data_IF_407670176654
#
_entry.id   IF_407670176654
#
_cell.length_a   1.000
_cell.length_b   1.000
_cell.length_c   1.000
_cell.angle_alpha   90.00
_cell.angle_beta   90.00
_cell.angle_gamma   90.00
#
_symmetry.space_group_name_H-M   'P 1'
#
loop_
_entity.id
_entity.type
_entity.pdbx_description
1 polymer ?
#
# COMPACT_ATOMS: atom_id res chain seq x y z
N UNK A 1 -15.96 22.16 -5.25
CA UNK A 1 -14.63 21.40 -4.87
C UNK A 1 -14.06 20.33 -5.76
N UNK A 2 -12.69 20.49 -5.81
CA UNK A 2 -12.07 18.94 -6.31
C UNK A 2 -12.15 18.01 -5.17
N UNK A 3 -12.14 17.03 -6.05
CA UNK A 3 -11.94 15.66 -5.00
C UNK A 3 -10.32 16.02 -4.30
N UNK A 4 -10.33 15.35 -3.13
CA UNK A 4 -8.72 15.63 -2.49
C UNK A 4 -8.73 14.29 -2.63
N UNK A 5 -9.13 12.99 -2.61
CA UNK A 5 -8.81 11.52 -2.82
C UNK A 5 -9.61 10.62 -3.55
N UNK A 6 -8.38 10.03 -4.80
CA UNK A 6 -8.65 8.96 -5.81
C UNK A 6 -8.16 7.46 -4.93
N UNK A 7 -9.43 6.93 -4.45
CA UNK A 7 -8.97 5.34 -3.87
C UNK A 7 -8.92 4.08 -4.88
N UNK A 8 -7.69 3.57 -5.30
CA UNK A 8 -7.36 2.80 -6.04
C UNK A 8 -7.62 1.71 -5.23
N UNK A 9 -8.49 0.16 -5.51
CA UNK A 9 -8.81 -0.59 -5.04
C UNK A 9 -9.06 -2.13 -5.73
N UNK A 10 -7.86 -2.50 -5.80
CA UNK A 10 -7.71 -3.65 -7.18
C UNK A 10 -8.30 -5.03 -6.09
N UNK A 11 -8.88 -6.06 -7.03
CA UNK A 11 -9.79 -7.09 -6.25
C UNK A 11 -9.13 -8.07 -7.56
N UNK A 12 -8.52 -9.10 -6.69
CA UNK A 12 -8.55 -10.44 -7.36
C UNK A 12 -9.08 -11.86 -6.36
N UNK A 13 -10.70 -11.77 -7.50
CA UNK A 13 -11.31 -12.53 -6.58
C UNK A 13 -11.70 -11.88 -5.53
N UNK A 14 -11.89 -11.21 -4.69
CA UNK A 14 -11.81 -10.60 -3.54
C UNK A 14 -13.37 -10.07 -2.66
N UNK A 15 -14.14 -10.09 -3.61
CA UNK A 15 -15.75 -9.90 -3.54
C UNK A 15 -16.32 -9.62 -2.45
N UNK A 16 -15.61 -10.82 -1.19
CA UNK A 16 -16.13 -10.53 -0.38
C UNK A 16 -15.64 -9.83 0.86
N UNK A 17 -14.57 -9.01 0.16
CA UNK A 17 -14.15 -7.27 1.12
C UNK A 17 -14.47 -6.59 0.04
N UNK A 18 -14.54 -6.61 -0.67
CA UNK A 18 -15.18 -5.03 -1.66
C UNK A 18 -16.26 -4.69 -1.08
N UNK A 19 -17.70 -5.17 -1.05
CA UNK A 19 -18.75 -5.12 -1.03
C UNK A 19 -18.83 -4.22 0.85
N UNK A 20 -18.25 -5.23 1.51
CA UNK A 20 -17.88 -4.58 3.07
C UNK A 20 -17.20 -3.07 2.84
N UNK A 21 -16.25 -2.95 2.58
CA UNK A 21 -15.32 -1.99 2.38
C UNK A 21 -16.11 -0.42 1.75
N UNK A 22 -17.31 -0.90 0.18
CA UNK A 22 -17.60 -0.17 -0.16
C UNK A 22 -18.82 0.97 0.10
N UNK A 23 -19.21 -0.42 1.22
CA UNK A 23 -20.07 -0.06 2.51
C UNK A 23 -19.72 0.74 3.34
N UNK A 24 -18.49 0.48 4.26
CA UNK A 24 -18.21 1.28 4.94
C UNK A 24 -17.51 2.60 4.31
N UNK A 25 -17.53 2.83 3.38
CA UNK A 25 -16.93 4.11 2.68
C UNK A 25 -18.33 5.12 2.07
N UNK A 26 -19.14 4.42 2.29
CA UNK A 26 -20.31 5.20 1.91
C UNK A 26 -21.48 5.32 3.18
N UNK A 27 -20.97 4.85 4.01
CA UNK A 27 -21.26 5.51 5.39
C UNK A 27 -20.62 6.55 6.01
N UNK A 28 -19.31 7.08 5.51
CA UNK A 28 -18.65 7.98 6.32
C UNK A 28 -19.44 9.21 5.97
N UNK A 29 -18.81 10.56 6.46
CA UNK A 29 -19.61 11.39 6.14
C UNK A 29 -19.71 12.41 6.08
N UNK A 30 -18.50 12.70 5.16
CA UNK A 30 -17.97 13.26 3.96
C UNK A 30 -17.51 12.19 2.96
N UNK A 31 -17.46 12.67 1.58
CA UNK A 31 -17.39 11.73 -0.09
C UNK A 31 -16.37 12.79 -0.35
N UNK A 32 -15.12 13.51 0.00
CA UNK A 32 -14.62 13.99 -0.93
C UNK A 32 -13.31 13.13 -1.72
N UNK A 33 -14.17 12.46 -2.32
CA UNK A 33 -13.46 11.50 -2.69
C UNK A 33 -13.96 10.37 -4.09
N UNK A 34 -13.21 9.64 -4.80
CA UNK A 34 -13.26 8.97 -5.82
C UNK A 34 -12.96 7.45 -5.40
N UNK A 35 -13.78 6.67 -6.48
CA UNK A 35 -12.99 5.30 -6.00
C UNK A 35 -13.02 4.62 -7.75
N UNK A 36 -11.67 4.12 -8.03
CA UNK A 36 -11.41 3.62 -8.63
C UNK A 36 -11.23 1.72 -8.29
N UNK A 37 -12.42 1.05 -8.87
CA UNK A 37 -12.51 0.10 -8.38
C UNK A 37 -11.66 -0.75 -9.93
N UNK A 38 -10.78 -1.69 -9.47
CA UNK A 38 -9.98 -2.69 -10.64
C UNK A 38 -10.53 -3.99 -10.47
N UNK A 39 -11.27 -4.85 -11.17
CA UNK A 39 -11.57 -6.42 -11.22
C UNK A 39 -10.45 -7.14 -12.01
N UNK A 40 -9.53 -7.66 -11.30
CA UNK A 40 -8.13 -8.00 -11.77
C UNK A 40 -8.21 -9.44 -12.40
N UNK A 41 -9.32 -10.56 -12.17
CA UNK A 41 -9.79 -11.15 -12.88
C UNK A 41 -11.26 -11.41 -13.23
N UNK A 42 -11.72 -12.68 -13.83
CA UNK A 42 -12.88 -12.26 -14.37
C UNK A 42 -13.98 -12.69 -12.78
N UNK A 43 -14.51 -11.38 -12.44
CA UNK A 43 -15.73 -11.73 -10.87
C UNK A 43 -16.82 -10.53 -11.77
N UNK A 44 -17.71 -10.92 -10.90
CA UNK A 44 -19.22 -10.02 -10.89
C UNK A 44 -19.19 -9.31 -10.06
N UNK A 45 -19.49 -8.23 -9.88
CA UNK A 45 -19.71 -7.31 -8.58
C UNK A 45 -21.13 -8.21 -8.01
N UNK A 46 -21.61 -8.11 -6.60
CA UNK A 46 -22.71 -8.87 -6.35
C UNK A 46 -23.68 -7.91 -6.98
N UNK A 47 -24.72 -8.20 -7.47
CA UNK A 47 -26.10 -7.34 -7.86
C UNK A 47 -26.64 -6.60 -6.37
N UNK A 48 -26.47 -6.77 -5.02
CA UNK A 48 -26.99 -5.86 -4.28
C UNK A 48 -26.25 -4.97 -3.69
N UNK A 49 -25.25 -4.63 -4.81
CA UNK A 49 -24.04 -3.27 -4.70
C UNK A 49 -24.76 -2.57 -5.83
N UNK A 50 -25.78 -1.62 -5.99
CA UNK A 50 -25.92 -0.60 -6.42
C UNK A 50 -25.05 0.18 -6.57
N UNK A 51 -24.11 0.32 -7.80
CA UNK A 51 -23.36 1.06 -8.05
C UNK A 51 -23.67 2.70 -8.00
N UNK A 52 -24.86 3.00 -8.67
CA UNK A 52 -24.63 3.79 -8.67
C UNK A 52 -26.16 5.14 -7.49
N UNK A 53 -26.24 3.72 -6.85
CA UNK A 53 -26.79 4.13 -5.25
C UNK A 53 -25.44 4.76 -4.19
N UNK A 54 -24.63 4.72 -4.61
CA UNK A 54 -23.11 5.08 -4.09
C UNK A 54 -23.26 6.64 -3.70
N UNK A 55 -22.77 7.18 -2.80
CA UNK A 55 -22.47 8.62 -2.67
C UNK A 55 -21.05 9.14 -3.23
N UNK A 56 -20.82 8.22 -3.75
CA UNK A 56 -19.38 9.11 -4.59
C UNK A 56 -19.43 8.54 -5.63
N UNK A 57 -18.43 9.09 -6.27
CA UNK A 57 -18.23 8.41 -8.12
C UNK A 57 -17.59 7.25 -7.89
N UNK A 58 -17.90 6.08 -8.45
CA UNK A 58 -16.91 4.97 -9.18
C UNK A 58 -16.72 4.70 -10.19
N UNK A 59 -15.46 5.01 -10.64
CA UNK A 59 -14.98 3.90 -12.18
C UNK A 59 -14.76 3.02 -11.93
N UNK A 60 -14.59 2.04 -12.69
CA UNK A 60 -14.41 0.29 -13.07
C UNK A 60 -13.30 0.56 -14.31
N UNK A 61 -12.40 -0.28 -13.80
CA UNK A 61 -11.59 -1.66 -14.69
C UNK A 61 -11.59 -2.66 -14.64
N UNK A 62 -12.01 -3.27 -15.35
CA UNK A 62 -12.28 -4.79 -15.78
C UNK A 62 -10.73 -5.30 -16.79
N UNK A 63 -9.64 -6.38 -15.74
CA UNK A 63 -8.73 -6.48 -16.92
C UNK A 63 -9.46 -7.84 -17.30
N UNK A 64 -8.83 -8.24 -18.85
CA UNK A 64 -8.92 -9.71 -19.37
C UNK A 64 -8.12 -10.71 -18.60
N UNK A 65 -7.09 -10.56 -18.25
CA UNK A 65 -6.58 -11.64 -17.68
C UNK A 65 -5.68 -10.52 -16.43
N UNK A 66 -5.32 -11.79 -15.41
CA UNK A 66 -4.34 -10.66 -14.31
C UNK A 66 -3.20 -9.99 -14.80
N UNK A 67 -3.04 -8.89 -14.24
CA UNK A 67 -2.31 -7.86 -14.33
C UNK A 67 -1.39 -8.07 -13.02
N UNK A 68 -0.04 -7.27 -12.79
CA UNK A 68 0.47 -7.10 -11.75
C UNK A 68 -0.07 -6.13 -10.77
N UNK A 69 0.35 -5.95 -9.26
CA UNK A 69 0.07 -4.86 -8.73
C UNK A 69 0.08 -3.70 -9.00
N UNK A 70 1.65 -3.34 -9.44
CA UNK A 70 1.80 -2.11 -9.88
C UNK A 70 0.97 -1.81 -11.31
N UNK A 71 0.75 -2.39 -12.22
CA UNK A 71 0.37 -1.88 -13.44
C UNK A 71 -1.08 -1.39 -13.04
N UNK A 72 -1.67 -2.32 -11.97
CA UNK A 72 -3.41 -2.04 -11.53
C UNK A 72 -3.57 -0.48 -11.25
N UNK A 73 -2.49 -0.52 -10.36
CA UNK A 73 -2.53 1.30 -9.64
C UNK A 73 -1.98 1.92 -10.31
N UNK A 74 -0.71 1.70 -11.32
CA UNK A 74 -0.67 2.92 -12.02
C UNK A 74 -1.86 2.91 -13.34
N UNK A 75 -2.57 2.08 -13.85
CA UNK A 75 -3.92 2.08 -15.20
C UNK A 75 -4.72 3.14 -14.05
N UNK A 76 -5.41 3.12 -12.35
CA UNK A 76 -6.26 3.94 -11.92
C UNK A 76 -5.39 4.95 -11.53
N UNK A 77 -4.76 5.36 -11.80
CA UNK A 77 -4.09 7.07 -11.38
C UNK A 77 -4.13 7.58 -12.70
N UNK A 78 -3.75 6.96 -13.76
CA UNK A 78 -4.71 7.38 -14.81
C UNK A 78 -5.92 8.25 -15.16
N UNK A 79 -6.65 7.52 -14.79
CA UNK A 79 -7.87 7.30 -14.68
C UNK A 79 -8.71 9.13 -13.28
N UNK A 80 -7.47 8.76 -12.37
CA UNK A 80 -7.57 9.65 -11.06
C UNK A 80 -7.49 11.04 -10.77
N UNK A 81 -8.65 11.78 -10.43
CA UNK A 81 -8.59 13.38 -10.28
C UNK A 81 -8.32 13.85 -8.97
N UNK A 82 -8.11 13.03 -8.04
CA UNK A 82 -7.65 13.37 -6.79
C UNK A 82 -6.54 14.16 -6.67
N UNK A 83 -6.59 14.95 -5.64
CA UNK A 83 -5.21 15.90 -5.57
C UNK A 83 -4.51 14.77 -4.60
N UNK A 84 -4.50 13.96 -4.10
CA UNK A 84 -4.14 12.61 -3.04
C UNK A 84 -4.29 11.35 -4.25
N UNK A 85 -3.15 10.63 -4.03
CA UNK A 85 -3.90 9.14 -4.95
C UNK A 85 -3.56 8.07 -3.75
N UNK A 86 -4.76 7.32 -3.45
CA UNK A 86 -4.78 6.41 -2.51
C UNK A 86 -4.52 5.05 -2.85
N UNK A 87 -3.59 4.10 -2.60
CA UNK A 87 -3.41 2.71 -2.93
C UNK A 87 -4.06 1.95 -1.18
N UNK A 88 -5.37 1.05 -1.70
CA UNK A 88 -6.46 0.97 -0.73
C UNK A 88 -6.41 -0.64 -1.08
N UNK A 89 -5.99 -1.35 -0.39
CA UNK A 89 -6.43 -3.23 -0.33
C UNK A 89 -8.00 -3.61 0.14
N UNK A 90 -8.27 -4.00 -0.67
CA UNK A 90 -9.81 -4.87 -0.65
C UNK A 90 -10.37 -4.73 1.10
N UNK A 91 -9.20 -5.90 1.42
CA UNK A 91 -9.32 -6.83 2.66
C UNK A 91 -9.00 -5.49 3.96
N UNK A 92 -9.07 -4.46 3.78
CA UNK A 92 -8.61 -3.14 4.68
C UNK A 92 -10.36 -2.61 5.24
N UNK A 93 -10.36 -2.95 6.94
CA UNK A 93 -11.45 -2.72 7.43
C UNK A 93 -11.13 -1.33 8.16
N UNK A 94 -12.58 -0.45 8.03
CA UNK A 94 -12.28 0.97 8.60
C UNK A 94 -12.67 1.00 10.42
N UNK A 95 -11.89 1.84 11.20
CA UNK A 95 -12.22 1.35 12.25
C UNK A 95 -13.13 2.71 12.75
N UNK A 96 -12.52 3.86 12.05
CA UNK A 96 -13.46 5.29 11.72
C UNK A 96 -13.02 5.86 10.75
N UNK A 97 -13.48 7.13 10.23
CA UNK A 97 -13.27 7.91 9.24
C UNK A 97 -11.62 8.13 9.24
N UNK A 98 -10.70 7.68 8.35
CA UNK A 98 -9.24 7.64 8.46
C UNK A 98 -8.66 8.99 7.60
N UNK A 99 -9.67 9.66 6.31
CA UNK A 99 -9.55 10.96 5.46
C UNK A 99 -9.05 12.05 6.27
N UNK A 100 -9.96 12.44 6.95
CA UNK A 100 -9.62 13.99 7.40
C UNK A 100 -8.55 14.00 8.34
N UNK A 101 -7.80 13.19 9.06
CA UNK A 101 -6.82 13.09 9.31
C UNK A 101 -5.61 12.28 8.89
N UNK A 102 -5.64 12.19 7.58
CA UNK A 102 -4.32 11.72 6.59
C UNK A 102 -4.04 12.58 5.60
N UNK A 103 -5.46 13.88 5.36
CA UNK A 103 -5.16 15.11 4.95
C UNK A 103 -4.34 15.76 5.29
N UNK A 104 -4.70 16.37 6.66
CA UNK A 104 -3.99 16.77 8.26
C UNK A 104 -2.28 16.72 7.37
N UNK A 105 -2.40 15.22 7.69
CA UNK A 105 -0.64 14.85 7.84
C UNK A 105 -0.07 15.06 6.09
N UNK A 106 -0.42 15.08 4.82
CA UNK A 106 -0.39 15.46 3.78
C UNK A 106 0.24 17.08 3.52
N UNK A 107 -1.27 17.46 4.45
CA UNK A 107 -1.16 19.06 4.31
C UNK A 107 0.39 19.45 4.83
N UNK A 108 0.17 19.16 6.04
CA UNK A 108 1.45 19.40 6.96
C UNK A 108 2.53 19.13 6.34
N UNK A 109 2.79 17.96 5.94
CA UNK A 109 4.14 17.62 4.92
C UNK A 109 4.08 17.42 3.73
N UNK A 110 3.82 18.65 3.01
CA UNK A 110 3.86 18.50 1.32
C UNK A 110 4.81 17.25 0.56
N UNK A 111 6.15 17.29 1.41
CA UNK A 111 7.38 15.89 0.71
C UNK A 111 6.62 14.61 1.37
N UNK A 112 5.75 14.15 1.51
CA UNK A 112 5.43 13.04 2.68
C UNK A 112 4.31 11.73 1.82
N UNK A 113 4.63 10.59 1.62
CA UNK A 113 3.68 9.56 1.72
C UNK A 113 3.31 9.39 3.09
N UNK A 114 2.27 9.07 3.08
CA UNK A 114 1.08 9.04 4.16
C UNK A 114 0.59 8.07 4.55
N UNK A 115 1.10 7.01 5.48
CA UNK A 115 -0.16 5.86 5.64
C UNK A 115 -0.46 6.01 7.23
N UNK A 116 -1.96 5.18 7.64
CA UNK A 116 -2.10 4.77 8.80
C UNK A 116 -1.44 3.52 9.40
N UNK A 117 -1.64 3.33 10.75
CA UNK A 117 -0.81 2.05 11.09
C UNK A 117 -1.99 0.86 11.19
N UNK A 118 -1.57 -0.24 10.24
CA UNK A 118 -2.17 -1.24 10.53
C UNK A 118 -2.17 -2.34 11.83
N UNK A 119 -3.48 -2.60 11.94
CA UNK A 119 -3.45 -3.86 12.61
C UNK A 119 -4.25 -5.00 12.44
N UNK A 120 -3.97 -5.80 12.91
CA UNK A 120 -4.40 -7.26 12.15
C UNK A 120 -5.69 -7.74 13.21
N UNK A 121 -6.26 -8.65 12.76
CA UNK A 121 -7.80 -9.00 13.29
C UNK A 121 -7.82 -8.93 14.89
N UNK A 122 -6.95 -9.80 15.01
CA UNK A 122 -6.82 -9.78 16.37
C UNK A 122 -5.99 -8.47 17.51
N UNK A 123 -5.69 -7.46 16.79
CA UNK A 123 -5.49 -5.79 17.47
C UNK A 123 -4.30 -5.63 17.54
N UNK A 124 -3.32 -6.70 16.99
CA UNK A 124 -1.60 -6.75 17.02
C UNK A 124 -1.10 -6.11 15.77
N UNK A 125 -0.25 -4.96 15.99
CA UNK A 125 0.27 -4.11 15.08
C UNK A 125 1.22 -4.84 14.01
N UNK A 126 0.50 -5.16 12.86
CA UNK A 126 1.51 -5.67 11.39
C UNK A 126 2.66 -4.59 11.64
N UNK A 127 3.38 -5.35 10.64
CA UNK A 127 4.74 -5.95 10.11
C UNK A 127 4.64 -4.28 8.84
N UNK A 128 3.62 -3.73 8.68
CA UNK A 128 3.52 -2.76 7.62
C UNK A 128 4.02 -1.56 7.52
N UNK A 129 5.32 -0.99 8.47
CA UNK A 129 6.10 0.29 8.75
C UNK A 129 7.71 -0.39 9.18
N UNK A 130 8.49 -0.29 7.96
CA UNK A 130 9.85 -0.98 8.40
C UNK A 130 10.85 -0.32 7.62
N UNK A 131 12.39 -0.39 8.11
CA UNK A 131 13.58 -0.53 7.39
C UNK A 131 13.82 -0.86 6.15
N UNK A 132 14.40 -0.88 5.03
CA UNK A 132 14.99 -1.15 3.90
C UNK A 132 15.04 -3.21 4.15
N UNK A 133 15.03 -3.52 3.71
CA UNK A 133 15.37 -4.78 3.42
C UNK A 133 16.35 -4.52 3.14
N UNK A 134 17.17 -6.05 3.88
CA UNK A 134 18.76 -6.40 3.36
C UNK A 134 18.73 -7.48 2.96
N UNK A 135 19.74 -8.52 2.27
CA UNK A 135 20.03 -9.71 1.32
C UNK A 135 19.80 -10.64 2.96
N UNK A 136 20.75 -10.09 4.26
CA UNK A 136 20.98 -10.86 5.37
C UNK A 136 19.67 -11.16 6.03
N UNK A 137 18.74 -9.78 5.83
CA UNK A 137 17.49 -10.44 7.21
C UNK A 137 16.44 -11.07 5.77
N UNK A 138 16.12 -10.74 4.90
CA UNK A 138 15.84 -12.10 4.52
C UNK A 138 16.26 -13.34 4.38
N UNK A 139 17.93 -13.41 4.03
CA UNK A 139 17.95 -15.39 4.44
C UNK A 139 17.87 -15.62 5.59
N UNK A 140 17.49 -14.84 6.81
CA UNK A 140 17.54 -14.87 8.20
C UNK A 140 16.22 -15.40 7.92
N UNK A 141 15.32 -14.73 7.22
CA UNK A 141 13.58 -15.03 7.70
C UNK A 141 13.55 -16.09 6.94
N UNK A 142 14.16 -16.45 6.14
CA UNK A 142 14.04 -17.96 5.24
C UNK A 142 14.29 -19.06 6.07
N UNK A 143 16.11 -18.70 6.73
CA UNK A 143 15.84 -20.41 7.56
C UNK A 143 15.02 -20.12 8.60
N UNK A 144 14.31 -19.09 9.41
CA UNK A 144 13.39 -18.47 10.52
C UNK A 144 12.43 -19.81 10.13
N UNK A 145 11.80 -19.39 9.11
CA UNK A 145 10.61 -19.94 8.66
C UNK A 145 10.99 -21.51 8.24
N UNK A 146 12.09 -22.32 7.72
CA UNK A 146 12.21 -23.68 7.24
C UNK A 146 12.28 -23.95 8.61
N UNK A 147 12.93 -23.20 9.63
CA UNK A 147 13.52 -24.13 10.76
C UNK A 147 12.15 -23.87 11.76
N UNK A 148 10.94 -23.55 11.11
CA UNK A 148 10.16 -22.98 12.66
C UNK A 148 10.46 -21.95 13.50
N UNK A 149 11.95 -20.85 13.36
CA UNK A 149 11.82 -19.97 14.63
C UNK A 149 11.73 -19.08 14.94
N UNK A 150 11.10 -18.54 15.70
CA UNK A 150 10.26 -17.07 16.27
C UNK A 150 11.25 -16.25 16.27
N UNK A 151 11.43 -15.18 14.82
CA UNK A 151 12.46 -14.39 14.82
C UNK A 151 11.32 -12.65 15.46
N UNK A 152 11.81 -12.06 16.07
CA UNK A 152 11.59 -10.82 16.56
C UNK A 152 11.05 -10.05 15.28
N UNK A 153 10.04 -9.39 15.21
CA UNK A 153 9.42 -8.40 14.53
C UNK A 153 10.39 -7.20 14.19
N UNK A 154 10.25 -6.96 13.08
CA UNK A 154 10.50 -5.41 12.70
C UNK A 154 10.00 -4.30 12.76
N UNK A 155 9.45 -3.85 14.07
CA UNK A 155 8.88 -2.82 14.23
C UNK A 155 9.57 -1.51 14.23
N UNK A 156 9.16 -0.21 13.51
CA UNK A 156 10.23 0.84 14.00
C UNK A 156 9.92 1.68 15.40
N UNK A 157 10.84 1.86 16.07
CA UNK A 157 11.23 1.45 17.19
C UNK A 157 9.34 3.04 17.84
N UNK A 158 9.23 2.46 19.24
CA UNK A 158 8.07 3.25 19.19
C UNK A 158 8.39 4.68 19.98
N UNK A 159 8.83 5.22 19.90
CA UNK A 159 8.89 6.40 20.65
C UNK A 159 8.15 8.38 20.66
N UNK A 160 7.29 8.14 19.55
CA UNK A 160 6.44 9.14 19.00
C UNK A 160 5.06 8.80 17.80
N UNK A 161 4.45 9.64 17.71
CA UNK A 161 2.75 9.77 17.66
C UNK A 161 3.18 9.20 16.10
N UNK A 162 4.43 9.51 15.39
CA UNK A 162 4.30 9.41 14.37
C UNK A 162 5.69 8.27 13.91
N UNK A 163 5.65 7.45 13.34
CA UNK A 163 6.61 6.92 12.63
C UNK A 163 6.96 7.14 11.36
N UNK A 164 8.51 7.46 11.46
CA UNK A 164 9.10 7.63 10.21
C UNK A 164 9.56 6.14 9.54
N UNK A 165 9.14 5.28 8.68
CA UNK A 165 9.88 4.19 8.29
C UNK A 165 10.72 4.39 6.97
N UNK A 166 11.49 3.18 6.79
CA UNK A 166 12.53 3.71 5.41
C UNK A 166 10.95 3.32 4.45
N UNK A 167 10.06 2.50 4.10
CA UNK A 167 9.27 2.42 3.59
C UNK A 167 7.96 1.94 4.43
N UNK A 168 6.78 2.26 3.74
CA UNK A 168 5.34 1.46 4.30
C UNK A 168 4.59 0.55 3.47
N UNK A 169 4.12 -0.64 3.73
CA UNK A 169 3.22 -1.31 2.85
C UNK A 169 2.18 -0.96 1.82
N UNK A 170 2.07 -1.53 0.76
CA UNK A 170 1.07 -0.86 -0.27
C UNK A 170 -0.48 -1.08 0.05
N UNK A 171 -0.59 -1.61 1.48
CA UNK A 171 -2.62 -2.32 1.85
C UNK A 171 -2.97 -0.61 1.99
N UNK A 172 -1.91 0.68 2.33
CA UNK A 172 -2.74 1.93 2.89
C UNK A 172 -1.80 2.58 2.36
N UNK A 173 -1.57 3.59 1.83
CA UNK A 173 -0.53 4.67 1.50
C UNK A 173 -1.26 5.59 0.44
N UNK A 174 -1.10 6.76 1.08
CA UNK A 174 -1.80 7.86 0.57
C UNK A 174 -0.55 8.71 -0.01
N UNK A 175 -1.01 8.93 -1.23
CA UNK A 175 0.27 10.15 -2.14
C UNK A 175 -0.22 10.70 -2.51
N UNK A 176 0.42 11.75 -2.48
CA UNK A 176 0.32 13.47 -2.87
C UNK A 176 0.52 13.14 -4.57
N UNK A 177 -0.25 13.53 -5.66
CA UNK A 177 -0.31 13.76 -6.87
C UNK A 177 0.72 13.78 -7.41
N UNK A 178 2.07 14.73 -7.15
CA UNK A 178 2.73 15.38 -7.89
C UNK A 178 3.87 14.43 -7.34
N UNK A 179 3.65 13.83 -6.00
CA UNK A 179 5.28 12.19 -5.87
C UNK A 179 5.03 11.31 -6.43
N UNK A 180 3.50 10.68 -6.65
CA UNK A 180 3.24 9.78 -7.54
C UNK A 180 3.40 10.16 -9.00
N UNK A 181 3.49 11.25 -9.55
CA UNK A 181 3.73 11.81 -10.82
C UNK A 181 5.36 11.81 -10.91
N UNK A 182 6.46 12.48 -10.19
CA UNK A 182 7.92 12.70 -10.14
C UNK A 182 8.65 11.37 -10.05
N UNK A 183 7.36 10.19 -9.46
CA UNK A 183 8.02 8.77 -9.42
C UNK A 183 7.76 8.23 -10.56
N UNK A 184 7.03 8.81 -11.61
CA UNK A 184 6.23 8.25 -12.46
C UNK A 184 5.30 6.18 -12.20
N UNK A 185 4.58 6.59 -11.06
CA UNK A 185 4.01 5.15 -10.09
C UNK A 185 4.91 4.10 -9.88
N UNK A 186 4.13 3.36 -10.08
CA UNK A 186 5.00 1.80 -9.12
C UNK A 186 5.88 1.24 -10.53
N UNK A 187 6.32 0.64 -10.12
CA UNK A 187 7.48 0.26 -11.08
C UNK A 187 6.56 -1.15 -11.61
N UNK A 188 6.63 -1.33 -13.07
CA UNK A 188 5.76 -2.19 -13.11
C UNK A 188 6.66 -3.65 -13.86
N UNK A 189 7.82 -3.75 -13.42
CA UNK A 189 8.60 -4.60 -13.74
C UNK A 189 8.48 -5.80 -12.09
N UNK A 190 7.83 -5.66 -11.16
CA UNK A 190 7.42 -6.25 -9.94
C UNK A 190 5.72 -6.78 -10.27
N UNK A 191 5.64 -7.66 -10.28
CA UNK A 191 4.38 -8.29 -10.26
C UNK A 191 3.59 -8.26 -9.59
N UNK A 192 4.09 -9.07 -8.26
CA UNK A 192 3.83 -8.28 -6.45
C UNK A 192 4.69 -8.51 -6.00
N UNK A 193 4.71 -7.66 -4.73
CA UNK A 193 5.66 -7.70 -3.82
C UNK A 193 6.89 -6.93 -4.21
N UNK A 194 7.57 -5.73 -3.29
CA UNK A 194 8.72 -5.21 -3.57
C UNK A 194 8.21 -4.44 -4.22
N UNK A 195 6.93 -3.77 -4.79
CA UNK A 195 6.90 -2.56 -5.66
C UNK A 195 6.75 -1.29 -4.86
N UNK A 196 6.23 -1.50 -3.79
CA UNK A 196 6.12 -0.69 -2.33
C UNK A 196 7.23 -0.57 -2.13
N UNK A 197 8.31 -1.37 -1.94
CA UNK A 197 9.74 -0.80 -1.36
C UNK A 197 10.68 0.07 -2.10
N UNK A 198 10.47 -0.44 -3.75
CA UNK A 198 11.24 0.30 -4.54
C UNK A 198 10.28 1.79 -4.52
N UNK A 199 9.15 2.01 -4.90
CA UNK A 199 8.65 3.17 -4.75
C UNK A 199 9.01 4.10 -3.55
N UNK A 200 8.72 4.09 -2.35
CA UNK A 200 9.57 4.27 -0.73
C UNK A 200 11.08 4.67 -1.39
N UNK A 201 11.49 3.83 -1.83
CA UNK A 201 13.40 4.01 -1.78
C UNK A 201 13.24 4.63 -3.08
N UNK A 202 13.05 4.99 -3.85
CA UNK A 202 12.57 6.17 -5.31
C UNK A 202 11.82 7.27 -4.79
N UNK A 203 11.28 7.33 -3.83
CA UNK A 203 10.65 8.54 -2.89
C UNK A 203 11.99 8.81 -2.46
N UNK A 204 12.60 8.14 -1.16
CA UNK A 204 13.33 8.90 -0.58
C UNK A 204 14.79 9.38 -1.09
N UNK A 205 15.01 8.63 -2.59
CA UNK A 205 16.08 9.20 -2.84
C UNK A 205 15.71 10.73 -3.58
N UNK A 206 14.45 10.92 -4.01
CA UNK A 206 13.84 12.18 -4.46
C UNK A 206 13.36 13.25 -3.47
N UNK A 207 13.96 12.89 -2.01
CA UNK A 207 14.01 13.75 -1.06
C UNK A 207 12.58 13.41 -0.20
N UNK A 208 11.13 12.62 -0.66
CA UNK A 208 10.53 12.49 -0.13
C UNK A 208 10.19 11.45 1.48
N UNK A 209 9.95 11.48 2.51
CA UNK A 209 9.59 10.64 3.31
C UNK A 209 8.40 9.91 3.48
N UNK A 210 7.96 8.85 3.76
CA UNK A 210 7.08 7.82 4.51
C UNK A 210 7.05 8.38 6.01
N UNK A 211 5.50 8.53 6.12
CA UNK A 211 5.44 9.06 8.12
C UNK A 211 3.96 7.83 7.67
N UNK A 212 3.97 6.92 9.00
CA UNK A 212 3.09 6.06 9.71
C UNK A 212 2.23 7.03 10.82
N UNK A 213 0.85 7.20 11.12
CA UNK A 213 0.40 7.84 12.07
C UNK A 213 -0.46 6.33 13.17
N UNK A 214 0.23 6.41 14.48
CA UNK A 214 -0.47 5.69 15.28
C UNK A 214 -1.44 5.84 15.47
N UNK A 215 -2.46 7.36 15.71
CA UNK A 215 -3.43 7.58 15.56
C UNK A 215 -4.66 7.27 15.00
N UNK A 216 -3.70 6.78 13.86
CA UNK A 216 -5.05 6.68 12.71
C UNK A 216 -4.46 4.88 12.24
N UNK A 217 -5.73 4.59 13.06
CA UNK A 217 -5.50 2.79 12.73
C UNK A 217 -6.56 2.16 11.89
N UNK A 218 -6.28 1.32 11.24
CA UNK A 218 -7.43 0.49 10.53
C UNK A 218 -6.80 -1.22 10.26
N UNK A 219 -7.85 -1.81 10.39
CA UNK A 219 -7.69 -3.42 10.27
C UNK A 219 -7.38 -3.82 8.79
N UNK A 220 -6.22 -4.83 8.86
CA UNK A 220 -6.05 -5.47 7.62
C UNK A 220 -6.63 -7.24 8.28
N UNK A 221 -7.91 -7.57 7.64
CA UNK A 221 -8.06 -8.86 7.49
C UNK A 221 -7.43 -9.72 6.34
N UNK A 222 -6.08 -9.87 6.74
CA UNK A 222 -5.13 -10.99 5.80
C UNK A 222 -5.72 -12.26 5.72
N UNK A 223 -6.23 -12.38 4.37
CA UNK A 223 -6.38 -14.19 3.94
C UNK A 223 -4.78 -14.66 4.35
N UNK A 224 -4.69 -15.51 5.41
CA UNK A 224 -3.33 -16.13 5.63
C UNK A 224 -3.32 -16.93 4.70
N UNK A 225 -3.86 -17.14 3.58
CA UNK A 225 -3.83 -18.16 2.85
C UNK A 225 -2.56 -17.86 1.69
N UNK A 226 -2.28 -16.30 1.34
CA UNK A 226 -0.71 -16.24 0.62
C UNK A 226 0.44 -16.89 0.62
N UNK A 227 0.05 -16.81 2.38
CA UNK A 227 1.57 -17.40 3.16
C UNK A 227 1.70 -19.27 3.03
N UNK A 228 0.73 -19.89 2.49
CA UNK A 228 0.83 -20.99 2.65
C UNK A 228 1.19 -21.75 0.71
N UNK A 229 0.84 -20.78 -0.02
CA UNK A 229 1.35 -21.01 -1.69
C UNK A 229 3.00 -21.22 -1.54
N UNK A 230 3.70 -22.26 -2.16
CA UNK A 230 4.77 -21.66 -3.01
C UNK A 230 5.03 -20.68 -4.28
N UNK A 231 3.79 -20.73 -5.00
CA UNK A 231 3.82 -19.61 -5.34
C UNK A 231 4.27 -17.96 -5.40
N UNK A 232 3.29 -17.75 -4.04
CA UNK A 232 3.97 -16.55 -3.68
C UNK A 232 5.55 -16.43 -3.03
N UNK A 233 5.83 -17.87 -2.78
CA UNK A 233 7.07 -17.61 -2.05
C UNK A 233 8.21 -17.24 -3.24
N UNK A 234 7.72 -18.21 -3.94
CA UNK A 234 8.63 -17.37 -5.58
C UNK A 234 8.48 -16.14 -6.25
N UNK A 235 7.20 -15.64 -6.20
CA UNK A 235 7.41 -14.43 -6.49
C UNK A 235 7.91 -13.39 -5.58
N UNK A 236 7.59 -13.38 -4.34
CA UNK A 236 8.84 -12.83 -3.38
C UNK A 236 10.10 -12.61 -3.42
N UNK A 237 10.59 -13.74 -3.62
CA UNK A 237 11.81 -13.91 -3.95
C UNK A 237 12.02 -13.32 -5.36
N UNK A 238 11.91 -13.60 -6.28
CA UNK A 238 12.15 -13.05 -7.38
C UNK A 238 11.64 -11.52 -7.84
N UNK A 239 10.97 -10.95 -6.59
CA UNK A 239 10.89 -9.22 -6.66
C UNK A 239 11.87 -8.68 -5.65
N UNK A 240 12.27 -9.46 -4.48
CA UNK A 240 13.47 -9.49 -3.51
C UNK A 240 14.47 -9.04 -4.31
N UNK A 241 15.19 -10.06 -5.65
CA UNK A 241 16.34 -9.96 -5.87
C UNK A 241 16.09 -8.99 -7.23
N UNK A 242 15.21 -8.77 -7.88
CA UNK A 242 14.54 -7.44 -8.65
C UNK A 242 15.49 -6.50 -7.94
N UNK A 243 14.74 -6.15 -6.65
CA UNK A 243 15.22 -4.69 -5.36
C UNK A 243 16.33 -4.94 -5.58
N UNK A 244 17.21 -5.65 -4.77
CA UNK A 244 18.75 -5.72 -4.68
C UNK A 244 19.60 -5.07 -5.71
N UNK A 245 19.25 -5.57 -7.00
CA UNK A 245 20.17 -5.47 -7.99
C UNK A 245 19.68 -3.82 -8.65
N UNK A 246 18.65 -3.08 -8.32
CA UNK A 246 17.85 -1.87 -8.56
C UNK A 246 18.96 -1.11 -8.51
N UNK A 247 18.93 0.34 -9.40
CA UNK A 247 19.52 1.38 -9.08
C UNK A 247 19.21 1.96 -7.65
N UNK A 248 18.37 1.64 -7.60
CA UNK A 248 17.42 2.60 -6.24
C UNK A 248 18.27 1.71 -5.31
N UNK A 249 17.73 0.69 -4.74
CA UNK A 249 18.52 0.12 -3.39
C UNK A 249 20.09 0.16 -3.21
N UNK A 250 20.70 0.20 -5.00
CA UNK A 250 22.14 0.85 -4.88
C UNK A 250 22.51 1.77 -4.07
N UNK A 251 21.80 3.12 -5.33
CA UNK A 251 21.78 4.35 -4.52
C UNK A 251 21.66 4.45 -3.29
N UNK A 252 20.91 3.87 -1.92
CA UNK A 252 20.63 3.66 -0.97
C UNK A 252 21.45 3.59 -0.25
N UNK A 253 22.23 2.38 -0.36
CA UNK A 253 23.12 1.52 0.03
C UNK A 253 25.01 2.40 0.41
N UNK A 254 24.74 2.77 -0.75
CA UNK A 254 26.01 4.18 -1.43
C UNK A 254 25.81 4.91 -0.29
N UNK A 255 24.68 5.99 0.00
CA UNK A 255 24.06 6.86 0.51
C UNK A 255 24.52 6.46 2.04
N UNK A 256 24.42 5.30 2.40
CA UNK A 256 24.38 4.85 3.80
C UNK A 256 25.97 4.92 4.37
N UNK A 257 26.82 4.45 3.68
CA UNK A 257 28.32 4.16 3.86
C UNK A 257 29.23 5.16 3.53
N UNK A 258 28.71 6.28 2.45
CA UNK A 258 29.19 7.77 1.85
C UNK A 258 27.75 8.88 2.40
N UNK A 259 27.91 9.12 3.46
CA UNK A 259 26.46 10.51 3.58
C UNK A 259 27.37 11.44 3.08
N UNK A 260 26.33 12.14 1.72
CA UNK A 260 26.62 13.94 1.68
C UNK A 260 27.07 14.28 3.08
N UNK A 261 28.42 14.63 3.02
CA UNK A 261 28.50 16.18 4.29
C UNK A 261 27.40 17.47 3.69
#
# INVERSE_FOLDING_TARGET
MGKKFSLSIVSHGHQLYIVPLLKQLALLKQHDFEVILTLNVPEVLPPELDVNALPFKMYLIVNPSPKGFAVNHNAAFMLSNGDNFVVLNPDIRLLDDPFPALLEMVERCAGCICAPLIVGGNGEVEESARNFPSPYLLIRKLIGRIFNLRLPREIVPENNMMLVPDWAAGMFLVVPRHIYTTLHGFNERYFLYFEDVDFCARARLAGFKVLVSKNIRVVHEAQRDSHRKLKFLVWHLHSACKFFISAAYLKIQFRRVFPER
#
